data_IF_806166549163
#
_entry.id   IF_806166549163
#
_cell.length_a   1.000
_cell.length_b   1.000
_cell.length_c   1.000
_cell.angle_alpha   90.00
_cell.angle_beta   90.00
_cell.angle_gamma   90.00
#
_symmetry.space_group_name_H-M   'P 1'
#
loop_
_entity.id
_entity.type
_entity.pdbx_description
1 polymer ?
#
# COMPACT_ATOMS: atom_id res chain seq x y z
N UNK A 1 -16.82 -7.71 -18.89
CA UNK A 1 -15.66 -6.38 -18.18
C UNK A 1 -16.83 -6.18 -16.91
N UNK A 2 -15.89 -5.86 -15.82
CA UNK A 2 -16.86 -5.73 -14.97
C UNK A 2 -16.44 -4.27 -14.95
N UNK A 3 -18.48 -3.93 -15.05
CA UNK A 3 -18.82 -2.32 -15.12
C UNK A 3 -18.71 -1.25 -13.91
N UNK A 4 -17.99 -1.66 -12.84
CA UNK A 4 -17.49 -0.80 -11.86
C UNK A 4 -16.41 -0.27 -12.72
N UNK A 5 -15.45 -0.70 -13.40
CA UNK A 5 -15.05 -0.34 -14.20
C UNK A 5 -14.44 0.93 -14.59
N UNK A 6 -16.00 1.42 -15.12
CA UNK A 6 -16.03 2.86 -15.55
C UNK A 6 -16.92 4.09 -15.05
N UNK A 7 -16.59 3.46 -13.31
CA UNK A 7 -17.08 4.36 -12.30
C UNK A 7 -15.84 4.57 -11.10
N UNK A 8 -15.41 6.23 -11.08
CA UNK A 8 -14.12 6.92 -10.44
C UNK A 8 -14.85 5.78 -8.74
N UNK A 9 -13.79 5.90 -8.45
CA UNK A 9 -13.53 5.82 -6.24
C UNK A 9 -13.42 6.91 -5.92
N UNK A 10 -14.37 7.37 -4.65
CA UNK A 10 -14.04 8.17 -3.97
C UNK A 10 -14.39 8.08 -2.47
N UNK A 11 -14.08 9.28 -1.91
CA UNK A 11 -14.38 8.52 -0.54
C UNK A 11 -15.48 9.02 0.18
N UNK A 12 -16.35 7.70 0.82
CA UNK A 12 -17.49 7.08 1.14
C UNK A 12 -18.08 8.15 1.88
N UNK A 13 -19.37 8.84 1.46
CA UNK A 13 -20.04 9.42 1.82
C UNK A 13 -20.69 9.69 3.40
N UNK A 14 -20.83 7.66 3.64
CA UNK A 14 -21.45 6.99 4.60
C UNK A 14 -20.69 7.47 6.05
N UNK A 15 -19.42 7.24 5.71
CA UNK A 15 -17.91 7.48 6.42
C UNK A 15 -16.61 7.75 5.45
N UNK A 16 -16.13 8.98 5.90
CA UNK A 16 -14.97 9.07 5.16
C UNK A 16 -13.67 9.11 5.27
N UNK A 17 -13.62 7.74 6.50
CA UNK A 17 -12.43 6.77 6.34
C UNK A 17 -12.63 5.61 5.46
N UNK A 18 -13.44 5.87 4.38
CA UNK A 18 -13.26 4.34 3.30
C UNK A 18 -14.04 4.80 1.93
N UNK A 19 -13.70 4.13 1.29
CA UNK A 19 -13.66 4.52 -0.37
C UNK A 19 -15.09 3.97 -0.91
N UNK A 20 -15.35 4.69 -1.97
CA UNK A 20 -16.37 3.97 -2.53
C UNK A 20 -16.46 3.69 -4.01
N UNK A 21 -17.42 3.34 -5.03
CA UNK A 21 -17.54 3.51 -6.79
C UNK A 21 -18.74 4.69 -6.46
N UNK A 22 -18.83 5.49 -7.64
CA UNK A 22 -20.09 6.19 -7.99
C UNK A 22 -21.25 5.87 -7.33
N UNK A 23 -21.91 4.86 -7.59
CA UNK A 23 -22.77 3.94 -7.22
C UNK A 23 -23.19 3.98 -5.36
N UNK A 24 -22.17 3.68 -4.99
CA UNK A 24 -22.16 3.89 -3.64
C UNK A 24 -21.87 2.43 -3.00
N UNK A 25 -21.56 1.14 -4.12
CA UNK A 25 -20.99 0.23 -3.62
C UNK A 25 -19.44 0.63 -3.34
N UNK A 26 -19.24 0.00 -2.39
CA UNK A 26 -17.91 -0.51 -1.23
C UNK A 26 -16.65 -0.37 -2.07
N UNK A 27 -15.72 -0.04 -2.18
CA UNK A 27 -14.44 -0.41 -2.55
C UNK A 27 -12.88 -0.29 -1.39
N UNK A 28 -12.47 -1.62 -1.44
CA UNK A 28 -11.25 -1.79 -0.41
C UNK A 28 -10.33 -2.29 -1.28
N UNK A 29 -9.58 -1.49 -0.83
CA UNK A 29 -7.77 -1.57 -2.00
C UNK A 29 -7.72 -2.66 -1.56
N UNK A 30 -7.69 -3.76 -2.38
CA UNK A 30 -6.42 -5.36 -2.08
C UNK A 30 -5.31 -5.04 -2.97
N UNK A 31 -4.26 -4.02 -2.17
CA UNK A 31 -3.27 -3.37 -2.85
C UNK A 31 -2.13 -3.68 -3.06
N UNK A 32 -0.83 -3.25 -3.53
CA UNK A 32 0.25 -4.08 -3.69
C UNK A 32 1.41 -2.78 -4.68
N UNK A 33 2.61 -2.52 -4.17
CA UNK A 33 3.51 -1.77 -5.21
C UNK A 33 4.06 -2.81 -6.24
N UNK A 34 4.06 -2.19 -7.16
CA UNK A 34 4.00 -2.57 -8.74
C UNK A 34 4.76 -1.94 -9.40
N UNK A 35 6.07 -1.14 -8.98
CA UNK A 35 6.20 0.14 -9.19
C UNK A 35 7.23 0.41 -10.45
N UNK A 36 7.62 -0.69 -10.53
CA UNK A 36 8.50 -0.61 -12.49
C UNK A 36 8.81 -2.31 -12.39
N UNK A 37 9.70 -2.56 -14.19
CA UNK A 37 10.80 -3.75 -14.18
C UNK A 37 12.08 -2.90 -13.66
N UNK A 38 12.95 -3.85 -13.71
CA UNK A 38 14.33 -3.96 -13.33
C UNK A 38 15.15 -4.26 -13.77
N UNK A 39 15.39 -4.72 -15.03
CA UNK A 39 15.79 -5.84 -15.90
C UNK A 39 15.84 -5.15 -17.28
N UNK A 40 14.99 -5.34 -17.59
CA UNK A 40 14.62 -5.09 -19.15
C UNK A 40 14.73 -3.78 -19.70
N UNK A 41 14.88 -3.56 -20.71
CA UNK A 41 14.88 -2.26 -20.98
C UNK A 41 14.04 -1.87 -22.54
N UNK A 42 13.50 -2.91 -22.74
CA UNK A 42 12.35 -3.16 -24.26
C UNK A 42 11.29 -3.15 -23.77
N UNK A 43 10.68 -2.03 -24.01
CA UNK A 43 9.22 -1.74 -23.79
C UNK A 43 8.13 -2.88 -23.92
N UNK A 44 8.43 -3.63 -25.28
CA UNK A 44 7.40 -4.58 -25.14
C UNK A 44 7.31 -5.79 -24.73
N UNK A 45 8.71 -6.14 -23.71
CA UNK A 45 8.79 -7.40 -22.35
C UNK A 45 8.52 -6.93 -21.55
N UNK A 46 8.63 -5.37 -20.92
CA UNK A 46 7.91 -4.72 -19.85
C UNK A 46 6.68 -4.70 -19.76
N UNK A 47 5.99 -4.51 -20.76
CA UNK A 47 4.50 -4.71 -21.13
C UNK A 47 4.04 -5.89 -20.81
N UNK A 48 4.97 -7.20 -21.48
CA UNK A 48 4.66 -8.18 -21.62
C UNK A 48 4.90 -8.93 -19.73
N UNK A 49 5.41 -8.23 -18.93
CA UNK A 49 5.63 -8.60 -17.58
C UNK A 49 4.85 -7.68 -16.88
N UNK A 50 4.64 -6.74 -17.11
CA UNK A 50 3.40 -6.01 -16.23
C UNK A 50 1.88 -6.79 -16.76
N UNK A 51 1.36 -7.33 -17.50
CA UNK A 51 0.46 -7.82 -18.10
C UNK A 51 0.38 -9.16 -17.42
N UNK A 52 1.70 -9.72 -17.23
CA UNK A 52 1.52 -11.28 -16.22
C UNK A 52 1.56 -10.83 -14.80
N UNK A 53 1.93 -10.05 -14.10
CA UNK A 53 2.01 -9.54 -12.90
C UNK A 53 0.36 -9.07 -12.23
N UNK A 54 -0.08 -8.11 -13.47
CA UNK A 54 -1.68 -7.85 -13.48
C UNK A 54 -2.41 -8.70 -13.40
N UNK A 55 -2.51 -9.81 -14.29
CA UNK A 55 -3.07 -11.50 -14.46
C UNK A 55 -2.96 -11.62 -13.15
N UNK A 56 -1.89 -12.82 -12.42
CA UNK A 56 -1.52 -12.93 -11.02
C UNK A 56 -2.38 -11.89 -10.19
N UNK A 57 -2.00 -10.83 -9.64
CA UNK A 57 -2.38 -10.10 -8.83
C UNK A 57 -4.03 -10.16 -9.41
N UNK A 58 -4.74 -9.82 -9.66
CA UNK A 58 -6.17 -10.06 -10.36
C UNK A 58 -7.17 -11.51 -9.96
N UNK A 59 -6.02 -12.51 -11.07
CA UNK A 59 -7.18 -13.84 -10.33
C UNK A 59 -6.71 -14.23 -8.72
N UNK A 60 -5.67 -13.23 -8.08
CA UNK A 60 -6.16 -13.32 -6.73
C UNK A 60 -6.76 -12.34 -5.64
N UNK A 61 -7.75 -11.72 -6.27
CA UNK A 61 -8.42 -10.78 -5.82
C UNK A 61 -7.62 -9.42 -5.52
N UNK A 62 -6.25 -8.99 -6.00
CA UNK A 62 -6.07 -7.67 -6.38
C UNK A 62 -6.60 -7.03 -7.20
N UNK A 63 -6.93 -5.72 -6.62
CA UNK A 63 -7.84 -4.12 -7.28
C UNK A 63 -7.22 -2.86 -7.40
N UNK A 64 -5.93 -3.02 -6.43
CA UNK A 64 -5.08 -1.45 -6.87
C UNK A 64 -3.68 -1.66 -7.04
N UNK A 65 -2.81 -1.15 -7.49
CA UNK A 65 -1.23 -0.77 -7.63
C UNK A 65 -1.21 0.68 -7.58
N UNK A 66 0.32 0.67 -7.16
CA UNK A 66 1.13 1.73 -7.07
C UNK A 66 2.55 1.41 -8.10
N UNK A 67 2.36 2.60 -8.99
CA UNK A 67 3.43 3.06 -9.80
C UNK A 67 4.18 3.86 -10.58
N UNK A 68 5.30 3.94 -10.52
CA UNK A 68 6.58 4.81 -10.38
C UNK A 68 6.74 5.14 -12.19
N UNK A 69 6.55 6.61 -12.34
CA UNK A 69 6.41 7.38 -13.94
C UNK A 69 8.02 7.56 -14.03
N UNK A 70 8.39 8.06 -12.73
CA UNK A 70 10.37 8.84 -13.24
C UNK A 70 11.11 7.37 -13.48
N UNK A 71 10.60 6.66 -13.44
CA UNK A 71 11.71 5.34 -14.19
C UNK A 71 11.48 5.31 -15.81
N UNK A 72 12.80 4.29 -16.57
CA UNK A 72 13.14 4.46 -18.37
C UNK A 72 11.65 4.12 -18.70
N UNK A 73 10.85 2.90 -18.31
CA UNK A 73 10.01 2.69 -19.25
C UNK A 73 9.01 3.75 -19.19
N UNK A 74 8.41 4.17 -18.61
CA UNK A 74 7.37 5.57 -18.51
C UNK A 74 7.71 6.99 -18.17
N UNK A 75 8.83 7.44 -18.02
CA UNK A 75 9.57 8.37 -17.64
C UNK A 75 9.06 9.47 -19.43
N UNK A 76 8.09 10.07 -19.25
CA UNK A 76 7.76 11.23 -19.92
C UNK A 76 8.83 12.34 -20.55
N UNK A 77 9.39 12.56 -19.59
CA UNK A 77 10.52 13.07 -20.53
C UNK A 77 12.41 13.00 -19.91
N UNK A 78 12.53 11.80 -21.18
CA UNK A 78 14.07 11.17 -20.66
C UNK A 78 15.09 11.50 -21.19
N UNK A 79 15.04 12.89 -22.11
CA UNK A 79 16.27 13.59 -22.56
C UNK A 79 16.29 15.25 -21.98
N UNK A 80 14.98 16.24 -21.93
CA UNK A 80 15.03 17.59 -22.19
C UNK A 80 13.37 17.89 -21.39
N UNK A 81 13.96 18.51 -20.17
CA UNK A 81 12.18 18.83 -19.66
C UNK A 81 11.58 20.28 -20.91
N UNK A 82 9.94 19.36 -20.51
CA UNK A 82 9.42 19.90 -21.45
C UNK A 82 9.44 19.38 -22.99
N UNK A 83 9.93 18.34 -23.22
CA UNK A 83 10.17 17.25 -24.26
C UNK A 83 9.35 16.26 -24.16
N UNK A 84 8.51 16.26 -24.36
CA UNK A 84 7.16 14.88 -24.29
C UNK A 84 7.58 13.81 -24.77
N UNK A 85 8.05 12.31 -24.53
CA UNK A 85 8.27 10.95 -25.57
C UNK A 85 6.58 11.07 -25.32
N UNK A 86 5.80 10.55 -27.00
CA UNK A 86 4.71 9.93 -27.31
C UNK A 86 5.10 8.82 -27.34
N UNK A 87 6.29 7.86 -27.55
CA UNK A 87 6.46 6.41 -26.75
C UNK A 87 6.12 6.25 -25.53
N UNK A 88 6.61 6.97 -24.91
CA UNK A 88 6.52 6.41 -23.10
C UNK A 88 5.18 7.00 -22.68
N UNK A 89 4.16 7.98 -23.59
CA UNK A 89 2.82 7.93 -23.30
C UNK A 89 1.98 7.31 -23.80
N UNK A 90 2.79 6.71 -25.03
CA UNK A 90 1.70 5.16 -25.49
C UNK A 90 1.66 3.90 -24.26
N UNK A 91 3.37 3.70 -23.74
CA UNK A 91 3.38 2.92 -22.69
C UNK A 91 2.54 3.11 -21.76
N UNK A 92 2.26 4.34 -21.17
CA UNK A 92 1.50 4.47 -20.37
C UNK A 92 0.22 4.58 -20.85
N UNK A 93 -0.41 4.90 -21.63
CA UNK A 93 -1.72 4.42 -21.78
C UNK A 93 -2.39 2.65 -22.13
N UNK A 94 -1.31 2.16 -22.32
CA UNK A 94 -1.13 0.58 -22.71
C UNK A 94 -1.19 -0.02 -21.43
N UNK A 95 -0.40 0.58 -20.49
CA UNK A 95 -0.16 0.03 -18.86
C UNK A 95 -1.95 0.46 -18.00
N UNK A 96 -2.36 1.52 -18.39
CA UNK A 96 -3.53 1.93 -17.93
C UNK A 96 -4.81 1.02 -18.63
N UNK A 97 -4.44 0.71 -19.95
CA UNK A 97 -5.42 -0.75 -20.55
C UNK A 97 -5.62 -1.81 -19.67
N UNK A 98 -4.26 -2.21 -19.31
CA UNK A 98 -4.03 -3.60 -18.71
C UNK A 98 -4.30 -3.24 -17.50
N UNK A 99 -4.97 -2.06 -16.49
CA UNK A 99 -5.27 -1.65 -15.41
C UNK A 99 -7.19 -2.25 -15.47
N UNK A 100 -7.50 -1.41 -16.94
CA UNK A 100 -8.74 -2.10 -16.84
C UNK A 100 -9.27 -2.92 -17.39
N UNK A 101 -8.31 -3.80 -18.28
CA UNK A 101 -8.65 -5.65 -18.70
C UNK A 101 -8.28 -6.19 -17.13
N UNK A 102 -7.80 -6.05 -15.96
CA UNK A 102 -7.43 -6.72 -15.16
C UNK A 102 -8.68 -6.53 -13.87
N UNK A 103 -9.07 -5.66 -13.89
CA UNK A 103 -9.70 -4.56 -12.90
C UNK A 103 -9.23 -4.28 -11.78
N UNK A 104 -7.98 -3.54 -12.02
CA UNK A 104 -7.23 -2.92 -10.85
C UNK A 104 -7.36 -1.71 -11.60
N UNK A 105 -7.14 -0.88 -10.00
CA UNK A 105 -7.35 0.89 -10.05
C UNK A 105 -5.81 1.19 -10.20
N UNK A 106 -4.85 2.33 -11.07
CA UNK A 106 -3.89 2.50 -10.45
C UNK A 106 -3.30 3.76 -9.99
N UNK A 107 -2.18 3.77 -9.05
CA UNK A 107 -1.96 4.86 -8.37
C UNK A 107 -0.72 5.69 -8.93
N UNK A 108 -0.20 6.65 -9.62
CA UNK A 108 1.17 6.80 -10.20
C UNK A 108 1.62 7.50 -9.39
N UNK A 109 2.88 7.42 -8.99
CA UNK A 109 4.06 8.20 -8.47
C UNK A 109 4.85 9.46 -9.13
N UNK A 110 4.27 10.50 -9.68
CA UNK A 110 5.10 11.48 -10.63
C UNK A 110 6.47 11.78 -10.68
N UNK A 111 6.87 11.56 -9.83
CA UNK A 111 8.41 11.81 -9.92
C UNK A 111 8.66 11.11 -8.43
N UNK A 112 10.35 10.77 -8.41
CA UNK A 112 11.19 10.13 -6.98
C UNK A 112 12.33 10.52 -6.79
N UNK A 113 12.97 11.43 -7.52
CA UNK A 113 14.37 11.71 -7.37
C UNK A 113 14.68 12.38 -6.24
N UNK A 114 16.03 12.30 -5.77
CA UNK A 114 16.82 12.77 -4.63
C UNK A 114 17.55 13.76 -4.51
N UNK A 115 17.85 13.54 -5.83
CA UNK A 115 19.49 14.39 -6.33
C UNK A 115 19.76 15.07 -8.02
N UNK A 116 19.61 16.28 -8.03
CA UNK A 116 20.02 16.58 -9.94
C UNK A 116 21.75 16.22 -9.61
N UNK A 117 22.58 16.53 -8.72
CA UNK A 117 23.84 16.20 -9.42
C UNK A 117 23.99 14.98 -9.64
N UNK A 118 25.24 15.04 -10.43
CA UNK A 118 26.03 14.09 -11.30
C UNK A 118 26.88 13.18 -9.90
N UNK A 119 26.30 12.66 -8.65
CA UNK A 119 26.86 12.13 -7.57
C UNK A 119 26.90 10.63 -7.78
N UNK A 120 28.24 10.03 -8.03
CA UNK A 120 28.45 8.73 -8.57
C UNK A 120 27.19 7.85 -7.16
N UNK A 121 26.09 7.01 -7.93
CA UNK A 121 24.80 6.48 -7.02
C UNK A 121 25.71 5.23 -7.01
N UNK A 122 25.97 4.51 -5.77
CA UNK A 122 26.49 2.84 -6.19
C UNK A 122 24.93 2.32 -6.50
N UNK A 123 25.20 1.25 -7.40
CA UNK A 123 23.79 0.40 -7.28
C UNK A 123 24.21 -0.32 -6.36
N UNK A 124 22.84 -0.61 -5.58
CA UNK A 124 22.94 -0.62 -3.67
C UNK A 124 23.17 -2.14 -4.17
N UNK A 125 21.77 -2.79 -4.90
CA UNK A 125 21.81 -4.21 -5.26
C UNK A 125 21.65 -4.06 -6.26
N UNK A 126 21.57 -5.06 -7.47
CA UNK A 126 21.11 -5.18 -8.99
C UNK A 126 19.78 -4.96 -9.62
N UNK A 127 19.65 -4.13 -9.76
CA UNK A 127 17.95 -3.31 -10.81
C UNK A 127 17.40 -2.47 -9.35
N UNK A 128 18.22 -2.09 -8.63
CA UNK A 128 18.05 -0.95 -7.38
C UNK A 128 17.35 0.47 -8.85
N UNK A 129 16.36 1.17 -8.06
CA UNK A 129 15.92 2.46 -8.67
C UNK A 129 17.31 3.59 -8.35
N UNK A 130 17.07 4.16 -9.67
CA UNK A 130 17.99 5.02 -9.44
C UNK A 130 17.35 6.53 -9.03
N UNK A 131 17.97 6.87 -7.80
CA UNK A 131 17.12 7.95 -7.61
C UNK A 131 17.85 9.55 -8.11
N UNK A 132 18.54 9.95 -8.77
CA UNK A 132 19.22 11.00 -9.61
C UNK A 132 18.38 10.97 -11.23
N UNK A 133 17.79 12.62 -10.92
CA UNK A 133 17.27 12.84 -12.40
C UNK A 133 18.01 14.40 -12.76
N UNK A 134 18.97 13.76 -13.75
CA UNK A 134 20.34 15.27 -14.29
C UNK A 134 19.71 15.72 -15.76
N UNK A 135 18.10 15.13 -16.34
CA UNK A 135 17.07 16.05 -17.32
C UNK A 135 17.10 17.14 -16.90
N UNK A 136 16.70 17.77 -15.65
CA UNK A 136 16.49 18.97 -15.12
C UNK A 136 17.37 20.18 -15.00
N UNK A 137 18.60 19.41 -14.59
CA UNK A 137 20.31 20.45 -14.70
C UNK A 137 20.07 21.08 -16.23
N UNK A 138 20.94 22.06 -16.01
CA UNK A 138 21.43 23.49 -16.81
C UNK A 138 21.83 23.03 -17.98
N UNK A 139 23.15 22.67 -17.49
CA UNK A 139 24.01 21.52 -18.64
C UNK A 139 23.13 20.70 -18.89
N UNK A 140 22.28 20.20 -19.49
CA UNK A 140 21.33 19.87 -20.06
C UNK A 140 20.57 20.19 -20.57
N UNK A 141 20.06 21.80 -20.32
CA UNK A 141 19.25 22.27 -21.11
C UNK A 141 17.44 22.43 -19.97
N UNK A 142 17.99 21.79 -18.55
CA UNK A 142 16.73 22.57 -17.76
C UNK A 142 17.17 23.25 -16.91
N UNK A 143 16.64 23.99 -15.41
CA UNK A 143 16.24 24.83 -14.93
C UNK A 143 17.15 24.94 -13.43
N UNK A 144 17.39 23.84 -13.05
CA UNK A 144 17.99 23.88 -11.84
C UNK A 144 19.44 22.69 -11.46
N UNK A 145 20.12 23.29 -10.94
CA UNK A 145 21.43 22.47 -10.54
C UNK A 145 21.44 21.95 -8.90
N UNK A 146 20.50 21.99 -8.10
CA UNK A 146 20.35 21.51 -7.03
C UNK A 146 18.70 21.31 -6.86
N UNK A 147 18.34 20.42 -5.88
CA UNK A 147 16.54 20.13 -5.95
C UNK A 147 16.14 20.91 -5.15
N UNK A 148 16.52 21.82 -4.47
CA UNK A 148 16.47 23.31 -3.53
C UNK A 148 16.02 24.18 -4.81
N UNK A 149 16.66 24.34 -5.42
CA UNK A 149 16.52 25.30 -6.90
C UNK A 149 15.13 24.47 -7.93
N UNK A 150 14.69 23.35 -8.45
CA UNK A 150 13.86 22.86 -8.82
C UNK A 150 12.40 23.12 -7.77
N UNK A 151 12.45 22.63 -6.50
CA UNK A 151 11.42 23.12 -5.64
C UNK A 151 10.82 24.99 -5.63
N UNK A 152 11.86 25.54 -5.85
CA UNK A 152 11.42 27.08 -5.84
C UNK A 152 11.32 27.41 -6.37
N UNK A 153 11.74 27.17 -7.95
CA UNK A 153 12.17 27.80 -9.39
C UNK A 153 10.56 27.60 -10.40
N UNK A 154 9.90 29.05 -10.82
CA UNK A 154 9.13 29.05 -11.11
C UNK A 154 9.09 28.18 -12.42
N UNK A 155 10.40 28.42 -13.38
CA UNK A 155 10.59 27.44 -14.39
C UNK A 155 10.04 25.59 -14.39
N UNK A 156 11.22 25.30 -13.19
CA UNK A 156 10.69 24.04 -12.98
C UNK A 156 9.26 23.58 -12.70
N UNK A 157 8.53 24.08 -11.88
CA UNK A 157 7.11 23.95 -11.28
C UNK A 157 5.75 24.47 -12.53
N UNK A 158 6.12 25.31 -13.38
CA UNK A 158 5.56 25.61 -14.79
C UNK A 158 5.73 24.21 -15.62
N UNK A 159 6.93 23.66 -15.39
CA UNK A 159 7.33 22.14 -16.71
C UNK A 159 6.53 21.20 -15.91
N UNK A 160 6.44 21.66 -14.46
CA UNK A 160 5.78 20.30 -13.68
C UNK A 160 4.10 20.11 -13.93
N UNK A 161 3.82 21.68 -13.71
CA UNK A 161 2.57 21.91 -14.00
C UNK A 161 2.26 21.48 -15.20
N UNK A 162 2.92 21.27 -16.94
CA UNK A 162 2.97 21.23 -18.30
C UNK A 162 2.92 19.44 -18.13
N UNK A 163 3.60 19.26 -17.64
CA UNK A 163 3.03 17.40 -17.49
C UNK A 163 2.45 16.82 -17.07
N UNK A 164 2.14 17.40 -15.79
CA UNK A 164 0.25 17.23 -15.70
C UNK A 164 -0.83 17.50 -16.53
N UNK A 165 -0.45 18.51 -17.35
CA UNK A 165 -1.80 19.06 -18.37
C UNK A 165 -1.57 18.13 -19.40
N UNK A 166 -0.53 17.42 -19.39
CA UNK A 166 -0.43 16.22 -20.86
C UNK A 166 -1.21 15.50 -20.34
N UNK A 167 -0.82 14.58 -19.15
CA UNK A 167 -0.94 13.60 -18.09
C UNK A 167 -3.06 13.92 -18.21
N UNK A 168 -3.50 15.01 -17.82
CA UNK A 168 -4.68 15.36 -17.59
C UNK A 168 -5.53 14.83 -19.03
N UNK A 169 -4.99 15.60 -19.96
CA UNK A 169 -5.87 15.26 -21.29
C UNK A 169 -5.91 14.11 -21.80
N UNK A 170 -4.93 13.03 -21.26
CA UNK A 170 -4.83 11.80 -21.62
C UNK A 170 -6.20 11.01 -20.66
N UNK A 171 -5.85 11.33 -19.46
CA UNK A 171 -5.98 10.44 -17.78
C UNK A 171 -7.25 11.04 -17.21
N UNK A 172 -7.61 11.95 -17.35
CA UNK A 172 -8.28 12.75 -16.23
C UNK A 172 -10.07 12.19 -16.12
N UNK A 173 -10.36 11.70 -17.43
CA UNK A 173 -11.73 10.78 -17.37
C UNK A 173 -11.64 9.56 -17.36
N UNK A 174 -10.45 9.04 -16.99
CA UNK A 174 -10.15 7.23 -17.09
C UNK A 174 -9.99 7.20 -15.88
N UNK A 175 -11.21 6.03 -15.03
CA UNK A 175 -11.37 6.01 -13.80
C UNK A 175 -10.37 4.67 -13.29
N UNK A 176 -10.11 3.89 -13.95
CA UNK A 176 -8.80 3.14 -14.06
C UNK A 176 -7.78 3.78 -13.53
N UNK A 177 -7.15 5.07 -13.53
CA UNK A 177 -6.24 5.94 -12.99
C UNK A 177 -7.05 6.37 -11.86
N UNK A 178 -7.09 6.20 -10.62
CA UNK A 178 -7.62 6.07 -8.85
C UNK A 178 -7.30 7.83 -8.42
N UNK A 179 -5.13 7.44 -8.22
CA UNK A 179 -4.94 8.88 -7.56
C UNK A 179 -3.52 8.59 -8.46
N UNK A 180 -3.08 9.75 -8.10
CA UNK A 180 -1.65 10.94 -8.65
C UNK A 180 -1.07 11.17 -7.05
N UNK A 181 0.13 10.29 -6.88
CA UNK A 181 0.63 10.58 -6.09
C UNK A 181 2.38 11.84 -6.20
N UNK A 182 2.40 12.57 -5.96
CA UNK A 182 3.35 13.52 -6.16
C UNK A 182 4.94 13.55 -6.20
N UNK A 183 5.20 12.74 -5.24
CA UNK A 183 6.51 12.29 -5.20
C UNK A 183 6.60 11.17 -4.28
N UNK A 184 6.93 10.05 -4.65
CA UNK A 184 8.23 9.10 -3.44
C UNK A 184 9.07 9.81 -2.51
N UNK A 185 8.75 9.68 -1.32
CA UNK A 185 9.33 10.10 -0.20
C UNK A 185 10.04 11.07 -0.28
N UNK A 186 9.06 12.43 -0.36
CA UNK A 186 9.47 13.94 -0.49
C UNK A 186 10.31 14.74 0.76
N UNK A 187 10.34 14.28 1.70
CA UNK A 187 11.24 14.11 2.43
C UNK A 187 12.79 13.78 2.54
N UNK A 188 12.54 12.59 1.63
CA UNK A 188 14.11 12.56 1.19
C UNK A 188 14.59 13.36 0.56
N UNK A 189 14.33 14.91 0.24
CA UNK A 189 14.98 16.12 -0.73
C UNK A 189 15.30 16.88 -0.16
N UNK A 190 15.26 17.28 0.90
CA UNK A 190 15.13 18.20 1.69
C UNK A 190 14.27 18.53 3.26
N UNK A 191 14.30 19.53 3.91
CA UNK A 191 13.37 19.76 5.17
C UNK A 191 12.08 20.57 4.68
N UNK A 192 10.84 19.83 5.91
CA UNK A 192 9.78 20.23 5.71
C UNK A 192 9.60 21.88 4.96
N UNK A 193 10.29 22.96 5.47
CA UNK A 193 10.02 24.29 4.44
C UNK A 193 10.72 23.91 3.06
N UNK A 194 11.19 23.39 2.42
CA UNK A 194 11.62 23.26 1.10
C UNK A 194 10.35 22.43 0.48
N UNK A 195 9.82 21.27 0.56
CA UNK A 195 8.48 20.57 -0.05
C UNK A 195 7.30 21.02 0.13
N UNK A 196 6.99 21.34 1.76
CA UNK A 196 5.25 21.46 1.93
C UNK A 196 4.98 22.58 0.92
N UNK A 197 5.41 23.99 1.12
CA UNK A 197 4.90 24.76 0.14
C UNK A 197 4.64 24.31 -1.19
N UNK A 198 5.74 23.83 -2.06
CA UNK A 198 5.59 23.12 -2.70
C UNK A 198 4.49 21.89 -3.21
N UNK A 199 4.17 21.45 -2.51
CA UNK A 199 3.15 20.42 -2.21
C UNK A 199 2.05 20.46 -2.24
N UNK A 200 2.09 21.78 -1.26
CA UNK A 200 0.39 22.50 -1.15
C UNK A 200 -0.13 22.83 -2.58
N UNK A 201 0.47 23.89 -3.66
CA UNK A 201 0.74 24.21 -4.26
C UNK A 201 0.42 23.08 -5.41
N UNK A 202 0.81 22.10 -6.12
CA UNK A 202 1.16 20.75 -6.59
C UNK A 202 -0.62 20.20 -6.40
N UNK A 203 -0.92 19.67 -4.96
CA UNK A 203 -2.19 19.26 -5.08
C UNK A 203 -2.76 19.52 -5.23
N UNK A 204 -3.38 21.23 -5.30
CA UNK A 204 -4.05 22.41 -5.88
C UNK A 204 -4.06 22.07 -7.54
N UNK A 205 -3.16 22.12 -7.64
CA UNK A 205 -3.14 21.67 -9.55
C UNK A 205 -3.28 20.28 -9.72
N UNK A 206 -3.16 19.46 -9.31
CA UNK A 206 -3.64 17.76 -9.37
C UNK A 206 -5.64 18.07 -9.04
N UNK A 207 -6.18 18.60 -7.99
CA UNK A 207 -7.45 18.56 -8.12
C UNK A 207 -8.05 19.78 -9.50
N UNK A 208 -7.34 20.54 -9.60
CA UNK A 208 -7.75 21.45 -10.54
C UNK A 208 -8.07 20.51 -12.18
N UNK A 209 -6.76 19.48 -12.28
CA UNK A 209 -6.51 19.12 -13.58
C UNK A 209 -7.10 17.43 -13.24
N UNK A 210 -7.63 16.81 -12.56
CA UNK A 210 -8.06 15.46 -11.96
C UNK A 210 -9.07 15.43 -10.97
N UNK A 211 -10.23 16.11 -11.04
CA UNK A 211 -11.08 16.27 -10.03
C UNK A 211 -11.91 15.37 -9.79
N UNK A 212 -11.51 14.16 -10.42
CA UNK A 212 -12.51 12.68 -10.42
C UNK A 212 -11.76 11.82 -9.22
N UNK A 213 -10.20 12.03 -9.11
CA UNK A 213 -9.56 10.92 -8.78
C UNK A 213 -8.01 11.94 -7.95
N UNK A 214 -8.12 10.93 -7.13
CA UNK A 214 -7.31 11.86 -5.64
C UNK A 214 -5.73 11.97 -5.84
N UNK A 215 -5.23 13.16 -5.00
CA UNK A 215 -4.19 13.99 -4.90
C UNK A 215 -3.61 13.78 -4.04
N UNK A 216 -2.26 13.00 -3.77
CA UNK A 216 -1.90 12.64 -2.53
C UNK A 216 -0.07 13.04 -2.27
N UNK A 217 0.38 12.88 -1.60
CA UNK A 217 2.09 12.88 -1.15
C UNK A 217 1.70 11.78 0.21
N UNK A 218 3.46 11.31 -0.48
CA UNK A 218 3.74 10.31 0.54
C UNK A 218 5.54 10.91 1.13
N UNK A 219 5.49 10.07 1.88
CA UNK A 219 6.65 10.36 3.13
C UNK A 219 7.37 9.17 2.72
N UNK A 220 8.94 9.21 3.44
CA UNK A 220 9.78 8.40 3.68
C UNK A 220 9.05 7.22 5.02
N UNK A 221 10.00 6.13 5.10
CA UNK A 221 9.89 5.27 6.24
C UNK A 221 9.66 6.05 7.91
N UNK A 222 8.69 5.37 8.12
CA UNK A 222 8.16 6.30 9.37
C UNK A 222 8.89 5.12 10.31
N UNK A 223 10.17 5.32 10.80
CA UNK A 223 10.90 4.52 11.47
C UNK A 223 12.14 5.10 12.36
N UNK A 224 11.53 6.49 12.39
CA UNK A 224 12.59 7.31 13.57
C UNK A 224 11.86 8.32 14.20
N UNK A 225 12.09 8.96 15.45
CA UNK A 225 11.27 9.61 16.48
C UNK A 225 10.93 11.52 15.42
N UNK A 226 11.94 11.76 14.94
CA UNK A 226 11.51 12.71 13.82
C UNK A 226 10.24 12.95 12.79
N UNK A 227 10.40 11.38 12.37
CA UNK A 227 9.10 11.28 11.54
C UNK A 227 7.93 11.43 11.98
N UNK A 228 7.56 11.12 13.31
CA UNK A 228 6.29 11.88 14.13
C UNK A 228 5.98 13.17 13.49
N UNK A 229 7.12 14.04 13.40
CA UNK A 229 6.56 15.72 13.08
C UNK A 229 6.73 15.56 11.89
N UNK A 230 6.99 14.70 10.63
CA UNK A 230 7.19 14.85 9.37
C UNK A 230 6.06 14.47 9.26
N UNK A 231 4.96 13.72 9.66
CA UNK A 231 3.68 13.17 9.79
C UNK A 231 2.73 13.81 10.32
N UNK A 232 2.86 14.86 11.39
CA UNK A 232 2.10 15.70 11.40
C UNK A 232 2.01 16.77 10.13
N UNK A 233 3.04 17.39 9.91
CA UNK A 233 3.04 18.19 8.93
C UNK A 233 2.05 17.37 7.29
N UNK A 234 2.67 15.98 7.01
CA UNK A 234 1.62 15.80 6.05
C UNK A 234 0.28 15.57 6.02
N UNK A 235 -0.26 15.16 7.57
CA UNK A 235 -1.67 15.15 8.39
C UNK A 235 -2.42 16.43 7.66
N UNK A 236 -1.53 17.49 7.85
CA UNK A 236 -1.65 19.16 7.81
C UNK A 236 -2.10 19.49 6.60
N UNK A 237 -1.91 19.13 5.59
CA UNK A 237 -1.51 18.91 4.16
C UNK A 237 -2.76 19.28 3.53
N UNK A 238 -4.01 20.00 3.41
CA UNK A 238 -5.44 20.34 2.53
C UNK A 238 -4.75 20.08 1.04
N UNK A 239 -5.90 19.30 0.83
CA UNK A 239 -5.76 18.48 -0.65
C UNK A 239 -5.00 17.29 -0.56
N UNK A 240 -4.56 16.87 0.42
CA UNK A 240 -3.99 15.59 0.70
C UNK A 240 -5.05 14.32 1.16
N UNK A 241 -5.77 13.79 -0.24
CA UNK A 241 -7.29 13.32 -0.09
C UNK A 241 -7.26 12.05 0.76
N UNK A 242 -6.19 11.28 0.98
CA UNK A 242 -6.14 10.43 2.45
C UNK A 242 -4.71 10.15 2.49
N UNK A 243 -4.52 9.62 3.86
CA UNK A 243 -3.27 9.45 4.53
C UNK A 243 -2.38 7.98 4.14
N UNK A 244 -0.89 8.28 4.22
CA UNK A 244 -0.52 7.17 3.51
C UNK A 244 0.49 7.04 4.31
N UNK A 245 1.32 5.85 5.03
CA UNK A 245 2.42 6.00 5.25
C UNK A 245 3.82 4.69 4.84
N UNK A 246 4.90 5.35 5.14
CA UNK A 246 6.08 4.20 4.60
C UNK A 246 6.31 3.29 5.96
N UNK A 247 6.07 2.14 5.98
CA UNK A 247 7.06 1.09 7.19
C UNK A 247 7.38 0.33 6.83
N UNK A 248 8.79 0.04 7.54
CA UNK A 248 9.51 -1.68 7.35
C UNK A 248 9.94 -2.19 8.42
N UNK A 249 10.00 -3.54 8.54
CA UNK A 249 10.68 -3.92 9.53
C UNK A 249 12.21 -3.89 8.91
N UNK A 250 12.76 -2.73 10.08
CA UNK A 250 14.14 -2.29 9.82
C UNK A 250 14.92 -2.71 11.51
N UNK A 251 15.70 -3.45 11.06
CA UNK A 251 16.99 -3.99 12.10
C UNK A 251 17.50 -2.76 12.80
N UNK A 252 17.78 -1.76 12.30
CA UNK A 252 18.46 -0.40 12.30
C UNK A 252 17.53 0.92 12.91
N UNK A 253 16.11 0.53 12.98
CA UNK A 253 14.75 1.81 13.03
C UNK A 253 15.51 2.41 14.64
N UNK A 254 15.10 3.46 14.78
CA UNK A 254 14.91 3.97 16.12
C UNK A 254 14.13 3.59 17.02
N UNK A 255 13.03 3.27 16.29
CA UNK A 255 10.83 2.67 17.14
C UNK A 255 11.02 1.25 16.99
N UNK A 256 11.20 1.11 18.38
CA UNK A 256 11.05 -0.55 18.85
C UNK A 256 10.23 -1.33 18.12
N UNK A 257 8.85 -0.60 17.73
CA UNK A 257 7.87 -1.38 16.90
C UNK A 257 8.51 -1.98 15.42
N UNK A 258 9.41 -0.97 15.07
CA UNK A 258 10.11 -1.45 13.49
C UNK A 258 11.08 -2.54 13.25
N UNK A 259 11.22 -2.87 14.89
CA UNK A 259 11.69 -4.16 15.08
C UNK A 259 11.43 -5.42 15.08
N UNK A 260 9.83 -5.24 15.39
CA UNK A 260 8.73 -6.35 16.22
C UNK A 260 8.53 -6.90 15.22
N UNK A 261 7.84 -7.88 15.53
CA UNK A 261 6.15 -8.74 14.79
C UNK A 261 6.13 -7.82 13.98
N UNK A 262 6.03 -7.94 12.54
CA UNK A 262 4.87 -7.53 11.56
C UNK A 262 3.90 -6.86 11.42
N UNK A 263 2.90 -7.64 12.02
CA UNK A 263 1.46 -7.64 12.33
C UNK A 263 1.51 -6.50 13.28
N UNK A 264 2.32 -6.45 14.25
CA UNK A 264 2.06 -4.92 15.33
C UNK A 264 3.40 -3.49 14.76
N UNK A 265 3.71 -4.12 14.02
CA UNK A 265 4.71 -2.99 12.94
C UNK A 265 3.62 -2.50 12.19
N UNK A 266 2.54 -3.18 11.13
CA UNK A 266 2.14 -2.75 10.40
C UNK A 266 0.91 -2.04 10.75
N UNK A 267 -0.02 -2.47 11.97
CA UNK A 267 -1.00 -1.83 12.93
C UNK A 267 -0.75 -0.39 13.46
N UNK A 268 0.92 -0.94 14.15
CA UNK A 268 1.11 0.62 14.37
C UNK A 268 1.01 1.98 13.65
N UNK A 269 2.05 1.84 12.35
CA UNK A 269 1.30 2.55 11.52
C UNK A 269 0.00 3.67 11.22
N UNK A 270 -0.76 2.28 10.64
CA UNK A 270 -2.02 3.15 10.62
C UNK A 270 -2.57 3.24 11.70
N UNK A 271 -2.77 2.95 12.97
CA UNK A 271 -2.82 3.50 14.39
C UNK A 271 -2.74 5.18 14.63
N UNK A 272 -0.96 5.56 14.16
CA UNK A 272 -1.08 6.77 13.94
C UNK A 272 -1.38 7.86 12.86
N UNK A 273 -1.52 6.91 12.03
CA UNK A 273 -2.21 7.53 10.62
C UNK A 273 -4.00 8.45 10.89
N UNK A 274 -4.87 7.65 11.41
CA UNK A 274 -6.04 7.29 11.97
C UNK A 274 -6.07 8.40 13.67
N UNK A 275 -5.41 8.27 14.52
CA UNK A 275 -5.16 9.62 15.67
C UNK A 275 -5.11 11.15 14.24
N UNK A 276 -4.56 11.38 13.86
CA UNK A 276 -3.76 12.51 13.14
C UNK A 276 -5.00 13.33 12.20
N UNK A 277 -5.30 12.54 11.68
CA UNK A 277 -6.60 12.50 10.68
C UNK A 277 -7.67 11.50 10.28
N UNK A 278 -8.78 11.58 11.79
CA UNK A 278 -9.63 10.46 12.34
C UNK A 278 -10.48 10.55 10.86
N UNK A 279 -11.12 11.54 10.36
CA UNK A 279 -11.79 12.18 9.15
C UNK A 279 -11.20 11.95 7.50
N UNK A 280 -10.26 11.22 7.57
CA UNK A 280 -9.71 11.05 6.17
C UNK A 280 -9.27 9.16 5.99
N UNK A 281 -9.33 8.59 4.81
CA UNK A 281 -9.00 7.62 4.89
C UNK A 281 -7.13 7.08 5.07
N UNK A 282 -6.58 6.02 5.63
CA UNK A 282 -5.67 6.00 5.77
C UNK A 282 -5.44 4.59 4.95
N UNK A 283 -3.75 4.30 4.53
CA UNK A 283 -3.46 3.48 3.96
C UNK A 283 -1.69 2.83 4.34
N UNK A 284 -1.33 1.76 4.68
CA UNK A 284 -0.12 1.86 4.64
C UNK A 284 0.78 1.48 3.43
N UNK A 285 0.68 2.73 2.95
CA UNK A 285 0.75 2.39 1.19
C UNK A 285 2.18 1.75 0.72
N UNK A 286 2.85 1.52 1.39
CA UNK A 286 4.11 0.89 1.74
C UNK A 286 4.86 0.52 3.24
N UNK A 287 5.21 -1.24 2.45
CA UNK A 287 5.83 -1.89 4.00
C UNK A 287 6.61 -3.27 3.49
N UNK A 288 7.61 -3.41 4.52
CA UNK A 288 8.23 -4.87 3.98
C UNK A 288 9.38 -5.10 5.08
N UNK A 289 10.77 -5.84 4.43
CA UNK A 289 11.73 -6.03 5.41
C UNK A 289 12.89 -5.36 4.70
N UNK A 290 13.81 -4.84 5.47
CA UNK A 290 14.88 -4.06 5.08
C UNK A 290 15.97 -4.41 5.81
N UNK A 291 17.59 -4.53 5.12
CA UNK A 291 18.46 -4.59 6.00
C UNK A 291 18.44 -3.28 6.82
N UNK A 292 19.61 -3.44 7.86
CA UNK A 292 19.80 -1.97 8.88
C UNK A 292 20.27 -1.10 8.00
N UNK A 293 19.49 0.15 8.64
CA UNK A 293 18.86 1.50 8.08
C UNK A 293 18.52 1.77 6.76
N UNK A 294 17.69 1.04 5.80
CA UNK A 294 17.45 1.03 4.77
C UNK A 294 18.20 0.41 3.58
N UNK A 295 19.37 -0.17 4.10
CA UNK A 295 20.64 -0.40 3.39
C UNK A 295 20.55 -0.76 2.16
N UNK A 296 19.29 -1.72 2.10
CA UNK A 296 18.53 -3.18 0.82
C UNK A 296 17.80 -3.99 1.32
N UNK A 297 17.54 -4.58 0.56
CA UNK A 297 16.76 -5.70 0.87
C UNK A 297 16.84 -6.73 2.08
N UNK A 298 15.72 -7.00 2.33
CA UNK A 298 15.96 -7.68 3.40
C UNK A 298 16.64 -9.39 3.28
N UNK A 299 17.17 -9.72 3.82
CA UNK A 299 17.79 -11.50 3.80
C UNK A 299 16.40 -12.51 4.43
N UNK A 300 15.49 -11.88 4.78
CA UNK A 300 14.56 -12.61 5.27
C UNK A 300 13.71 -13.05 3.58
N UNK A 301 13.68 -11.87 2.65
CA UNK A 301 13.24 -13.00 1.41
C UNK A 301 14.03 -13.73 0.74
N UNK A 302 14.43 -14.47 1.22
CA UNK A 302 15.38 -15.89 1.19
C UNK A 302 14.68 -16.72 1.67
N UNK A 303 13.92 -16.79 3.16
CA UNK A 303 14.22 -17.51 3.89
C UNK A 303 12.40 -17.65 3.99
N UNK A 304 11.58 -16.82 3.60
CA UNK A 304 10.12 -16.54 3.82
C UNK A 304 9.47 -17.29 2.49
N UNK A 305 9.67 -18.43 2.35
CA UNK A 305 9.02 -19.03 0.91
C UNK A 305 7.68 -18.95 1.10
N UNK A 306 6.26 -19.24 2.38
CA UNK A 306 5.36 -18.96 2.46
C UNK A 306 4.81 -18.08 2.72
N UNK A 307 4.90 -16.69 2.86
CA UNK A 307 4.91 -15.34 2.76
C UNK A 307 4.09 -14.92 4.24
N UNK A 308 4.95 -15.11 5.00
CA UNK A 308 4.42 -14.86 6.21
C UNK A 308 4.36 -13.38 6.62
N UNK A 309 5.56 -12.62 6.42
CA UNK A 309 5.72 -11.75 6.32
C UNK A 309 4.34 -10.65 5.67
N UNK A 310 4.29 -11.09 3.81
CA UNK A 310 3.22 -10.25 3.12
C UNK A 310 1.77 -10.72 4.09
N UNK A 311 1.92 -12.27 4.41
CA UNK A 311 0.76 -12.12 5.12
C UNK A 311 0.07 -11.26 5.97
N UNK A 312 1.07 -11.16 7.26
CA UNK A 312 1.23 -9.93 8.13
C UNK A 312 0.77 -8.26 7.58
N UNK A 313 1.27 -8.85 6.65
CA UNK A 313 0.57 -7.05 5.76
C UNK A 313 -0.28 -6.83 5.03
N UNK A 314 -0.85 -7.61 4.80
CA UNK A 314 -2.22 -7.46 4.15
C UNK A 314 -3.03 -7.38 5.38
N UNK A 315 -3.19 -8.42 6.23
CA UNK A 315 -4.08 -8.35 7.02
C UNK A 315 -4.11 -7.48 7.84
N UNK A 316 -3.01 -6.81 9.09
CA UNK A 316 -2.74 -6.25 10.02
C UNK A 316 -3.18 -4.66 9.47
N UNK A 317 -2.95 -4.32 8.56
CA UNK A 317 -3.39 -2.91 8.48
C UNK A 317 -5.16 -2.79 8.74
N UNK A 318 -5.61 -3.76 7.54
CA UNK A 318 -6.99 -3.38 7.86
C UNK A 318 -8.04 -3.42 9.08
N UNK A 319 -7.13 -4.79 9.74
CA UNK A 319 -7.94 -4.73 11.07
C UNK A 319 -7.44 -3.72 12.48
N UNK A 320 -6.43 -2.77 11.76
CA UNK A 320 -6.50 -1.46 12.26
C UNK A 320 -7.04 -0.05 12.15
N UNK A 321 -7.87 -0.56 11.39
CA UNK A 321 -8.99 0.57 10.34
C UNK A 321 -8.23 1.09 10.04
N UNK A 322 -7.36 0.50 8.98
CA UNK A 322 -7.14 1.31 7.38
C UNK A 322 -8.16 1.34 6.20
N UNK A 323 -8.31 1.55 5.58
CA UNK A 323 -9.10 1.82 4.45
C UNK A 323 -8.92 0.34 3.48
N UNK A 324 -8.19 0.36 3.12
CA UNK A 324 -7.30 -1.44 2.91
C UNK A 324 -6.01 -1.88 3.22
N UNK A 325 -5.80 -2.80 2.62
CA UNK A 325 -4.75 -3.66 3.25
C UNK A 325 -3.50 -2.74 3.28
N UNK A 326 -2.44 -3.31 3.77
CA UNK A 326 -0.93 -3.05 3.80
C UNK A 326 -0.61 -3.30 2.20
N UNK A 327 0.78 -2.30 1.44
CA UNK A 327 1.31 -2.64 0.53
C UNK A 327 2.77 -2.81 0.24
N UNK A 328 2.29 -4.21 -0.22
CA UNK A 328 4.00 -5.10 0.35
C UNK A 328 4.99 -4.12 -0.94
N UNK A 329 6.24 -4.12 -0.60
CA UNK A 329 7.28 -3.65 -1.10
C UNK A 329 8.21 -4.96 -1.62
N UNK A 330 9.15 -5.04 -2.61
CA UNK A 330 9.36 -6.27 -3.86
C UNK A 330 8.34 -6.98 -3.76
N UNK A 331 7.70 -6.27 -4.79
CA UNK A 331 6.67 -7.46 -5.75
C UNK A 331 7.08 -8.50 -6.92
N UNK A 332 8.37 -8.70 -6.97
CA UNK A 332 8.99 -8.83 -8.02
C UNK A 332 9.93 -10.06 -7.75
N UNK A 333 11.05 -10.11 -8.26
CA UNK A 333 11.75 -11.31 -8.15
C UNK A 333 13.01 -11.17 -7.50
N UNK A 334 12.49 -10.43 -6.26
CA UNK A 334 13.05 -10.40 -4.75
C UNK A 334 12.58 -11.07 -4.11
N UNK A 335 11.14 -11.26 -3.87
CA UNK A 335 9.82 -11.75 -2.98
C UNK A 335 8.67 -11.78 -3.66
N UNK A 336 8.00 -11.44 -3.77
CA UNK A 336 6.29 -11.86 -3.92
C UNK A 336 6.24 -12.59 -5.47
N UNK A 337 6.56 -12.25 -6.69
CA UNK A 337 6.90 -13.06 -7.64
C UNK A 337 8.00 -13.89 -7.43
N UNK A 338 8.92 -14.42 -7.00
CA UNK A 338 10.06 -15.22 -6.81
C UNK A 338 9.12 -16.31 -6.40
N UNK A 339 8.45 -16.37 -5.62
CA UNK A 339 7.99 -17.05 -4.81
C UNK A 339 6.71 -18.03 -4.77
N UNK A 340 6.07 -17.47 -5.70
CA UNK A 340 4.52 -17.13 -5.85
C UNK A 340 3.41 -16.76 -5.03
N UNK A 341 3.64 -15.33 -3.91
CA UNK A 341 2.79 -15.82 -3.10
C UNK A 341 1.78 -14.96 -3.36
N UNK A 342 1.12 -14.66 -4.84
CA UNK A 342 0.15 -13.97 -4.68
C UNK A 342 -1.30 -14.66 -4.47
N UNK A 343 -1.30 -15.57 -4.08
CA UNK A 343 -2.72 -16.55 -3.63
C UNK A 343 -2.81 -15.46 -1.94
N UNK A 344 -1.89 -15.20 -1.67
CA UNK A 344 -1.98 -14.20 0.02
C UNK A 344 -3.23 -12.88 -0.06
N UNK A 345 -3.22 -12.48 -1.40
CA UNK A 345 -4.46 -11.42 -1.63
C UNK A 345 -5.59 -12.29 -1.92
N UNK A 346 -5.50 -13.51 -2.26
CA UNK A 346 -6.57 -14.40 -2.48
C UNK A 346 -7.37 -14.32 -0.98
N UNK A 347 -6.15 -15.27 -0.20
CA UNK A 347 -6.84 -15.48 1.27
C UNK A 347 -7.48 -13.72 2.08
N UNK A 348 -6.95 -13.06 1.69
CA UNK A 348 -7.44 -11.48 2.50
C UNK A 348 -8.42 -11.01 1.53
N UNK A 349 -8.55 -11.05 0.54
CA UNK A 349 -10.04 -10.87 -0.74
C UNK A 349 -11.18 -11.77 -0.31
N UNK A 350 -10.87 -13.25 0.16
CA UNK A 350 -11.84 -13.78 0.94
C UNK A 350 -12.18 -13.49 2.09
N UNK A 351 -11.63 -13.42 2.98
CA UNK A 351 -12.04 -12.71 4.36
C UNK A 351 -12.46 -11.67 4.94
N UNK A 352 -12.57 -10.97 3.76
CA UNK A 352 -13.32 -9.26 3.49
C UNK A 352 -14.38 -9.05 2.74
N UNK A 353 -14.77 -10.41 2.11
CA UNK A 353 -15.56 -10.62 1.03
C UNK A 353 -17.30 -10.47 1.55
N UNK A 354 -18.00 -9.14 0.97
CA UNK A 354 -19.28 -9.34 0.83
C UNK A 354 -19.49 -8.29 2.21
N UNK A 355 -18.35 -6.85 3.01
CA UNK A 355 -18.48 -6.22 3.74
C UNK A 355 -18.48 -4.88 3.09
N UNK A 356 -19.26 -3.93 3.86
CA UNK A 356 -19.31 -2.70 3.44
C UNK A 356 -18.57 -1.95 5.02
N UNK A 357 -17.22 -2.18 4.78
CA UNK A 357 -16.58 -1.30 5.90
C UNK A 357 -16.96 0.11 6.46
N UNK A 358 -17.74 1.25 5.66
CA UNK A 358 -18.43 2.65 5.85
C UNK A 358 -19.74 1.92 6.60
N UNK A 359 -21.16 1.21 6.44
CA UNK A 359 -21.63 0.88 7.03
C UNK A 359 -21.31 0.43 8.19
N UNK A 360 -20.69 -0.55 8.44
CA UNK A 360 -20.11 -1.14 9.40
C UNK A 360 -19.46 -0.26 10.62
N UNK A 361 -19.04 1.15 10.14
CA UNK A 361 -18.47 1.95 11.06
C UNK A 361 -16.89 1.18 12.05
N UNK A 362 -16.22 0.64 11.52
CA UNK A 362 -15.43 -0.39 12.11
C UNK A 362 -14.50 0.70 13.45
N UNK A 363 -14.50 0.09 14.60
CA UNK A 363 -13.84 0.39 15.86
C UNK A 363 -12.81 -0.94 15.65
N UNK A 364 -11.03 -0.59 15.30
CA UNK A 364 -10.11 -1.32 15.56
C UNK A 364 -9.65 -1.51 17.44
N UNK A 365 -10.01 -3.22 18.12
CA UNK A 365 -9.39 -3.40 18.89
C UNK A 365 -8.33 -4.08 18.79
N UNK A 366 -7.38 -4.33 19.99
CA UNK A 366 -6.56 -5.54 20.11
C UNK A 366 -6.71 -5.95 21.07
N UNK A 367 -6.65 -7.31 21.21
CA UNK A 367 -6.65 -7.97 22.46
C UNK A 367 -5.40 -8.74 22.26
N UNK A 368 -5.00 -9.43 23.74
CA UNK A 368 -3.74 -11.15 23.58
C UNK A 368 -4.08 -11.44 24.76
N UNK A 369 -3.89 -13.21 24.47
CA UNK A 369 -3.71 -14.03 25.56
C UNK A 369 -1.74 -14.60 25.42
N UNK A 370 -1.44 -15.26 26.18
CA UNK A 370 -0.62 -16.01 26.19
C UNK A 370 0.00 -16.59 24.91
N UNK A 371 -0.78 -16.85 23.70
CA UNK A 371 0.02 -17.73 22.47
C UNK A 371 -1.33 -16.40 21.25
N UNK A 372 -2.22 -16.11 21.21
CA UNK A 372 -2.96 -15.14 20.32
C UNK A 372 -2.93 -13.76 20.32
N UNK A 373 -2.92 -12.95 19.26
CA UNK A 373 -3.74 -11.85 19.31
C UNK A 373 -5.00 -12.06 18.54
N UNK A 374 -5.79 -10.95 18.91
CA UNK A 374 -6.97 -10.97 18.24
C UNK A 374 -7.42 -9.85 18.07
N UNK A 375 -6.77 -9.54 16.71
CA UNK A 375 -7.37 -8.11 15.97
C UNK A 375 -8.73 -8.08 15.22
N UNK A 376 -8.98 -7.21 16.14
CA UNK A 376 -11.33 -7.17 16.27
C UNK A 376 -11.32 -5.70 15.17
N UNK A 377 -11.85 -5.94 14.82
CA UNK A 377 -13.12 -4.67 14.12
C UNK A 377 -14.18 -5.03 14.72
N UNK A 378 -14.95 -3.64 15.19
CA UNK A 378 -15.85 -3.84 15.85
C UNK A 378 -16.93 -3.23 14.94
N UNK A 379 -17.97 -3.73 14.25
CA UNK A 379 -18.68 -3.26 13.78
C UNK A 379 -20.42 -3.20 13.82
N UNK A 380 -21.32 -2.66 12.88
CA UNK A 380 -22.49 -2.48 13.32
C UNK A 380 -23.47 -4.19 13.61
N UNK A 381 -23.41 -4.57 12.09
CA UNK A 381 -23.81 -5.89 11.66
C UNK A 381 -23.25 -7.76 12.29
N UNK A 382 -21.81 -7.38 12.41
CA UNK A 382 -20.29 -7.92 12.35
C UNK A 382 -19.44 -7.74 13.21
N UNK A 383 -18.85 -8.67 13.82
CA UNK A 383 -17.23 -8.51 14.02
C UNK A 383 -16.52 -9.14 13.44
N UNK A 384 -15.60 -8.46 12.97
CA UNK A 384 -14.43 -9.54 11.77
C UNK A 384 -13.27 -9.54 13.11
N UNK A 385 -12.84 -10.84 13.48
CA UNK A 385 -11.78 -11.55 14.39
C UNK A 385 -10.76 -11.44 13.77
N UNK A 386 -9.26 -11.24 13.45
CA UNK A 386 -7.94 -12.10 12.73
C UNK A 386 -7.40 -12.35 13.95
N UNK A 387 -7.31 -13.84 14.07
CA UNK A 387 -6.63 -14.11 15.19
C UNK A 387 -5.32 -14.08 14.57
N UNK A 388 -4.18 -14.20 15.04
CA UNK A 388 -2.85 -14.12 14.81
C UNK A 388 -2.08 -14.97 15.98
N UNK A 389 -1.47 -15.94 15.60
CA UNK A 389 0.23 -16.16 16.23
C UNK A 389 1.03 -15.44 16.87
N UNK A 390 1.74 -15.34 17.81
CA UNK A 390 2.26 -14.68 18.73
C UNK A 390 3.82 -15.01 17.79
N UNK A 391 4.04 -16.23 17.41
CA UNK A 391 5.11 -16.34 16.43
C UNK A 391 5.41 -15.57 15.44
N UNK A 392 6.47 -14.92 15.37
CA UNK A 392 7.23 -13.62 14.40
C UNK A 392 7.82 -14.29 13.40
N UNK A 393 8.62 -13.53 12.84
CA UNK A 393 9.55 -13.57 11.91
C UNK A 393 10.70 -13.97 12.24
N UNK A 394 11.42 -13.77 13.69
CA UNK A 394 12.24 -14.10 14.14
C UNK A 394 12.39 -15.61 14.97
N UNK A 395 11.05 -16.26 14.91
CA UNK A 395 10.64 -17.61 15.41
C UNK A 395 10.67 -18.14 14.24
N UNK A 396 9.97 -17.87 13.17
CA UNK A 396 9.95 -18.81 11.73
C UNK A 396 11.07 -18.67 11.20
N UNK A 397 11.52 -17.71 10.84
CA UNK A 397 12.70 -17.32 9.54
C UNK A 397 13.66 -17.89 10.03
N UNK A 398 14.38 -16.83 11.46
CA UNK A 398 15.73 -17.15 12.18
C UNK A 398 15.51 -18.50 12.59
N UNK A 399 14.90 -18.53 13.47
CA UNK A 399 15.05 -19.43 14.61
C UNK A 399 14.47 -21.35 13.77
N UNK A 400 13.85 -20.70 12.81
CA UNK A 400 13.49 -22.10 12.12
C UNK A 400 12.38 -22.98 12.97
N UNK A 401 11.77 -22.02 13.96
CA UNK A 401 10.76 -22.75 14.41
C UNK A 401 9.25 -22.98 13.81
N UNK A 402 9.02 -23.99 13.66
CA UNK A 402 7.47 -24.29 13.03
C UNK A 402 6.20 -23.71 13.43
N UNK A 403 5.45 -23.63 12.87
CA UNK A 403 3.93 -22.79 13.83
C UNK A 403 3.32 -23.72 14.64
N UNK A 404 2.64 -23.58 15.57
CA UNK A 404 2.32 -24.04 16.01
C UNK A 404 0.67 -24.58 15.39
N UNK A 405 -0.31 -25.75 15.35
CA UNK A 405 -0.96 -25.99 14.97
C UNK A 405 -2.02 -26.06 15.77
N UNK A 406 -3.56 -25.15 16.44
CA UNK A 406 -4.43 -25.37 17.43
C UNK A 406 -4.85 -26.11 16.45
N UNK A 407 -5.20 -27.30 17.60
CA UNK A 407 -6.14 -28.51 16.82
C UNK A 407 -7.64 -28.21 17.15
N UNK A 408 -7.52 -27.89 18.48
CA UNK A 408 -8.89 -27.42 19.13
C UNK A 408 -8.96 -26.17 19.99
N UNK A 409 -9.60 -24.59 19.55
CA UNK A 409 -9.08 -23.77 20.38
C UNK A 409 -10.97 -23.37 20.40
N UNK A 410 -11.11 -23.31 21.66
CA UNK A 410 -12.15 -22.91 22.33
C UNK A 410 -12.37 -21.85 23.00
N UNK A 411 -13.05 -20.48 22.07
CA UNK A 411 -12.78 -19.32 23.35
C UNK A 411 -14.22 -18.65 23.40
N UNK A 412 -14.85 -18.44 24.89
CA UNK A 412 -16.24 -17.81 25.14
C UNK A 412 -16.47 -16.48 24.49
N UNK A 413 -17.28 -16.54 23.91
CA UNK A 413 -17.82 -15.39 23.03
C UNK A 413 -17.68 -14.18 23.67
N UNK A 414 -17.79 -14.19 25.27
CA UNK A 414 -17.97 -12.59 25.91
C UNK A 414 -16.23 -12.28 25.91
N UNK A 415 -15.01 -13.16 25.53
CA UNK A 415 -13.86 -12.75 25.54
C UNK A 415 -13.59 -11.70 24.16
N UNK A 416 -14.47 -12.20 23.45
CA UNK A 416 -14.57 -11.97 22.06
C UNK A 416 -15.32 -10.90 21.59
N UNK A 417 -16.32 -10.90 22.09
CA UNK A 417 -17.52 -9.73 21.85
C UNK A 417 -19.10 -9.49 22.90
N UNK A 418 -19.61 -8.50 23.29
CA UNK A 418 -20.60 -8.09 23.75
C UNK A 418 -21.98 -8.09 23.16
N UNK A 419 -22.07 -8.69 21.98
CA UNK A 419 -23.27 -8.85 21.12
C UNK A 419 -23.60 -10.17 21.44
N UNK A 420 -24.92 -10.44 21.23
CA UNK A 420 -25.06 -12.14 21.05
C UNK A 420 -25.19 -12.42 19.61
N UNK A 421 -23.72 -13.78 19.66
CA UNK A 421 -23.74 -14.20 18.49
C UNK A 421 -24.64 -15.53 18.00
N UNK A 422 -25.14 -14.82 16.49
CA UNK A 422 -25.98 -16.14 15.96
C UNK A 422 -25.45 -16.94 15.28
N UNK A 423 -24.30 -16.51 14.64
CA UNK A 423 -23.42 -17.65 13.75
C UNK A 423 -21.67 -16.48 13.75
N UNK A 424 -20.93 -17.70 13.42
CA UNK A 424 -19.49 -17.41 12.83
C UNK A 424 -18.99 -18.07 11.47
N UNK A 425 -18.51 -17.67 10.72
CA UNK A 425 -18.18 -17.83 9.71
C UNK A 425 -16.25 -17.49 9.29
N UNK A 426 -16.15 -18.52 9.10
CA UNK A 426 -14.66 -18.83 9.18
C UNK A 426 -13.76 -18.70 7.91
N UNK A 427 -12.53 -17.54 7.70
CA UNK A 427 -11.54 -18.09 6.74
C UNK A 427 -10.47 -18.46 7.30
N UNK A 428 -10.01 -19.82 7.13
CA UNK A 428 -8.98 -20.19 7.34
C UNK A 428 -7.54 -20.16 6.33
N UNK A 429 -6.64 -19.05 6.18
CA UNK A 429 -5.85 -19.26 5.38
C UNK A 429 -5.19 -20.53 4.61
N UNK A 430 -4.32 -20.61 6.00
CA UNK A 430 -3.34 -21.89 6.41
C UNK A 430 -3.36 -23.35 6.06
N UNK A 431 -5.04 -23.34 6.04
CA UNK A 431 -5.36 -24.68 6.45
C UNK A 431 -6.60 -25.23 5.45
N UNK A 432 -6.14 -26.22 4.23
CA UNK A 432 -7.55 -26.59 3.49
C UNK A 432 -8.41 -27.51 3.91
N UNK A 433 -9.75 -26.95 3.75
CA UNK A 433 -11.15 -27.98 3.99
C UNK A 433 -11.42 -27.58 5.23
N UNK A 434 -11.00 -26.79 5.85
CA UNK A 434 -11.58 -26.37 7.41
C UNK A 434 -13.21 -25.56 7.34
N UNK A 435 -13.60 -26.15 8.34
CA UNK A 435 -15.10 -26.00 8.59
C UNK A 435 -15.33 -24.09 8.06
N UNK A 436 -16.07 -23.59 7.69
CA UNK A 436 -16.39 -22.52 6.87
C UNK A 436 -17.74 -21.65 8.08
N UNK A 437 -18.11 -22.72 8.83
CA UNK A 437 -19.23 -21.57 9.70
C UNK A 437 -19.52 -22.82 10.48
N UNK A 438 -19.65 -22.18 11.85
CA UNK A 438 -20.36 -22.68 13.22
C UNK A 438 -21.30 -21.64 14.18
N UNK A 439 -22.24 -22.41 14.47
CA UNK A 439 -22.97 -21.86 15.99
C UNK A 439 -22.17 -22.17 16.94
N UNK A 440 -22.03 -21.00 17.92
CA UNK A 440 -21.61 -20.79 19.41
C UNK A 440 -22.48 -21.66 20.38
N UNK A 441 -22.14 -22.57 21.02
CA UNK A 441 -22.53 -23.98 21.37
C UNK A 441 -22.41 -23.17 23.03
N UNK A 442 -23.39 -23.02 23.84
CA UNK A 442 -23.05 -22.84 25.41
C UNK A 442 -22.16 -21.66 25.43
N UNK A 443 -22.21 -20.95 24.34
CA UNK A 443 -21.60 -19.31 25.00
C UNK A 443 -20.31 -19.61 24.69
N UNK A 444 -20.00 -20.71 23.91
CA UNK A 444 -18.32 -21.07 23.39
C UNK A 444 -18.56 -20.94 21.74
N UNK A 445 -17.47 -20.67 21.35
CA UNK A 445 -16.98 -20.65 19.84
C UNK A 445 -15.68 -21.46 19.77
N UNK A 446 -16.23 -22.89 19.33
CA UNK A 446 -15.29 -24.02 18.70
C UNK A 446 -14.43 -23.49 17.40
N UNK A 447 -13.45 -23.26 17.63
CA UNK A 447 -12.90 -22.72 15.97
C UNK A 447 -12.16 -24.19 15.13
N UNK A 448 -12.08 -23.66 14.04
CA UNK A 448 -11.43 -25.07 13.38
C UNK A 448 -10.12 -25.41 13.44
N UNK A 449 -9.77 -26.31 13.11
CA UNK A 449 -8.35 -26.23 13.36
C UNK A 449 -7.20 -25.09 12.14
N UNK A 450 -6.27 -24.81 12.89
CA UNK A 450 -5.26 -23.78 12.08
C UNK A 450 -3.89 -23.64 12.76
N UNK A 451 -3.31 -23.07 11.78
CA UNK A 451 -1.38 -22.66 12.23
C UNK A 451 -1.42 -21.03 11.04
N UNK A 452 -0.63 -20.37 12.47
CA UNK A 452 -0.22 -19.38 11.85
C UNK A 452 -1.64 -17.64 12.44
N UNK A 453 -2.87 -17.62 11.28
CA UNK A 453 -3.87 -17.30 11.75
C UNK A 453 -4.72 -17.70 11.05
N UNK A 454 -6.28 -17.57 11.80
CA UNK A 454 -7.82 -17.75 11.14
C UNK A 454 -8.15 -16.11 11.20
N UNK A 455 -9.71 -15.89 10.40
CA UNK A 455 -10.68 -14.55 10.56
C UNK A 455 -11.74 -15.48 10.91
N UNK A 456 -12.28 -14.99 11.95
CA UNK A 456 -13.94 -15.26 12.46
C UNK A 456 -14.71 -13.57 11.87
N UNK A 457 -15.43 -14.18 11.43
CA UNK A 457 -17.13 -13.23 11.35
C UNK A 457 -18.09 -13.77 12.17
N UNK A 458 -18.31 -12.64 13.54
CA UNK A 458 -19.03 -13.21 14.23
C UNK A 458 -20.36 -12.20 13.98
N UNK A 459 -21.15 -13.05 13.38
CA UNK A 459 -22.82 -12.46 12.83
C UNK A 459 -23.82 -12.32 14.26
N UNK A 460 -24.26 -10.56 14.48
CA UNK A 460 -25.26 -11.12 15.22
C UNK A 460 -26.67 -11.32 15.12
#
# INVERSE_FOLDING_TARGET
>A
MDSRMNQFVRISRKNSRYFEYEDGTPFVPVGMNLCFERFSGDDAEILAIYRRWFRRFSENGGNFARIWLGVPFLNLEPEKPGVFSERKLENLRALVALGREYGIRLKFTLDHFRDLRPVRQAEMFPGAACFQNRVYRRENGGFADTVEEFFNGEAARANFVRKLELLSRNFADEPAVMAWELWNEVNCVGPVSLWKPWTEIMLGELHRLFPKQFALQSLGSFSDFYAYDLYDELASLEGNDFLQAHRYLDPGAEIDVCRGPMDLLCRSAVAELCRRCPERPAILAETGAVEWCHCRASHLYELDREGTLLHDALFAPFFAGSAGCGQFWHWDHIYVDRHDLWHHFGWFARAIAGIDPAAEDYRPELRENRRLRFHILRGNSHDLVWLRDKADWADELDRGIAPERFAELRVPVEQLTAAPVSRVEFNSPWEDGAEQAAVPENGVITFPPFRRSLVARLCF
#
